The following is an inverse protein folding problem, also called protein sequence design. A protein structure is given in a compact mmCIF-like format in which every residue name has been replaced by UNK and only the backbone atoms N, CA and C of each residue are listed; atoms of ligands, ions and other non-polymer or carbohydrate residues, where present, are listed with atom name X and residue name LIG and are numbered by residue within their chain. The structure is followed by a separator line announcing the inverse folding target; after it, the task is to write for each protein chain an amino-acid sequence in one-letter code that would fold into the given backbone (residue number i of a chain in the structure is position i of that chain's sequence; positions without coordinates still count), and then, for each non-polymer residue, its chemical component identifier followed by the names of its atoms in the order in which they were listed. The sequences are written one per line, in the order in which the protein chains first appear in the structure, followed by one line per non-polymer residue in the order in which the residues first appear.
data_IF_851336591456
#
_entry.id   IF_851336591456
#
_cell.length_a   1.000
_cell.length_b   1.000
_cell.length_c   1.000
_cell.angle_alpha   90.00
_cell.angle_beta   90.00
_cell.angle_gamma   90.00
#
_symmetry.space_group_name_H-M   'P 1'
#
loop_
_entity.id
_entity.type
_entity.pdbx_description
1 polymer ?
#
# COMPACT_ATOMS: atom_id res chain seq x y z
N UNK A 1 -15.54 0.33 -8.80
CA UNK A 1 -15.64 1.77 -9.69
C UNK A 1 -13.75 1.52 -8.62
N UNK A 2 -12.63 1.18 -9.99
CA UNK A 2 -11.27 1.55 -9.27
C UNK A 2 -11.17 3.00 -8.70
N UNK A 3 -11.97 3.64 -8.79
CA UNK A 3 -11.33 5.98 -8.77
C UNK A 3 -11.04 5.99 -7.28
N UNK A 4 -10.30 5.52 -6.58
CA UNK A 4 -9.88 6.08 -5.40
C UNK A 4 -8.60 7.27 -5.96
N UNK A 5 -8.68 8.42 -5.57
CA UNK A 5 -7.63 9.20 -5.69
C UNK A 5 -6.58 9.51 -5.12
N UNK A 6 -5.43 9.52 -5.47
CA UNK A 6 -4.20 9.78 -4.92
C UNK A 6 -3.71 10.05 -3.36
N UNK A 7 -5.05 10.49 -2.98
CA UNK A 7 -4.88 11.22 -1.59
C UNK A 7 -5.03 10.24 -0.54
N UNK A 8 -6.30 9.78 -1.26
CA UNK A 8 -7.28 8.31 -0.75
C UNK A 8 -6.08 7.90 -0.38
N UNK A 9 -5.35 7.35 -1.79
CA UNK A 9 -4.46 5.81 -1.23
C UNK A 9 -3.06 6.24 -0.06
N UNK A 10 -2.62 7.41 -0.66
CA UNK A 10 -1.76 7.73 0.27
C UNK A 10 -2.36 7.85 1.99
N UNK A 11 -3.52 8.09 2.48
CA UNK A 11 -4.40 8.30 3.79
C UNK A 11 -4.50 6.32 3.64
N UNK A 12 -4.32 5.83 2.81
CA UNK A 12 -4.84 4.08 3.53
C UNK A 12 -3.54 4.00 3.93
N UNK A 13 -2.31 4.01 2.83
CA UNK A 13 -1.51 3.80 3.28
C UNK A 13 -0.37 3.85 4.85
N UNK A 14 -0.69 5.54 5.09
CA UNK A 14 -0.51 5.94 6.43
C UNK A 14 -1.32 4.99 7.50
N UNK A 15 -2.53 4.48 7.09
CA UNK A 15 -3.30 4.01 8.52
C UNK A 15 -2.89 2.49 8.29
N UNK A 16 -2.47 2.18 7.02
CA UNK A 16 -2.22 0.24 7.00
C UNK A 16 -0.87 0.08 7.60
N UNK A 17 0.09 1.15 7.36
CA UNK A 17 1.41 1.23 7.68
C UNK A 17 1.68 1.95 9.42
N UNK A 18 0.55 2.32 9.89
CA UNK A 18 0.95 3.39 11.07
C UNK A 18 2.20 4.47 10.86
N UNK A 19 1.81 5.18 9.65
CA UNK A 19 2.61 6.16 9.36
C UNK A 19 2.63 7.50 10.09
N UNK A 20 3.45 8.52 10.28
CA UNK A 20 3.33 9.56 11.18
C UNK A 20 2.95 10.17 10.29
N UNK A 21 3.09 10.27 8.89
CA UNK A 21 2.17 11.56 8.29
C UNK A 21 2.11 10.63 6.75
N UNK A 22 0.94 10.92 6.22
CA UNK A 22 0.74 10.37 4.79
C UNK A 22 2.33 10.24 3.95
N UNK A 23 2.38 9.21 3.40
CA UNK A 23 3.48 9.35 2.19
C UNK A 23 3.84 10.15 1.36
N UNK A 24 4.64 10.66 0.86
CA UNK A 24 5.02 12.01 -0.13
C UNK A 24 6.55 11.51 -0.78
N UNK A 25 6.70 11.73 -1.96
CA UNK A 25 5.69 12.16 -2.53
C UNK A 25 4.76 10.91 -3.47
N UNK A 26 3.76 11.71 -3.89
CA UNK A 26 2.47 10.70 -4.16
C UNK A 26 3.17 8.69 -4.91
N UNK A 27 3.93 9.27 -5.68
CA UNK A 27 4.54 7.73 -6.12
C UNK A 27 5.23 6.98 -5.05
N UNK A 28 5.07 7.37 -3.98
CA UNK A 28 5.99 6.38 -2.97
C UNK A 28 4.71 5.87 -1.55
N UNK A 29 3.60 5.91 -2.00
CA UNK A 29 1.90 5.69 -1.97
C UNK A 29 2.06 3.86 -3.03
N UNK A 30 2.56 4.57 -4.39
CA UNK A 30 2.22 3.21 -5.04
C UNK A 30 3.84 2.13 -4.91
N UNK A 31 4.48 2.56 -4.66
CA UNK A 31 5.54 2.16 -4.32
C UNK A 31 5.27 1.08 -2.77
N UNK A 32 4.75 1.39 -2.03
CA UNK A 32 4.54 0.64 -0.78
C UNK A 32 2.88 -0.39 -1.32
N UNK A 33 2.58 0.03 -1.72
CA UNK A 33 1.26 -0.69 -2.59
C UNK A 33 1.63 -2.03 -3.22
N UNK A 34 2.62 -1.68 -3.94
CA UNK A 34 3.55 -3.31 -4.80
C UNK A 34 3.92 -3.85 -3.61
N UNK A 35 4.99 -3.53 -2.19
CA UNK A 35 5.47 -3.88 -1.40
C UNK A 35 4.66 -4.79 -0.96
N UNK A 36 3.64 -4.22 -0.03
CA UNK A 36 2.25 -4.76 0.50
C UNK A 36 1.43 -6.00 -0.55
N UNK A 37 1.25 -5.72 -1.97
CA UNK A 37 0.74 -6.60 -2.78
C UNK A 37 1.76 -7.99 -3.08
N UNK A 38 2.99 -7.55 -3.10
CA UNK A 38 4.08 -8.70 -3.25
C UNK A 38 3.87 -9.26 -2.24
N UNK A 39 4.03 -8.94 -0.99
CA UNK A 39 4.39 -9.40 0.67
C UNK A 39 3.19 -10.55 0.57
N UNK A 40 1.88 -9.94 0.25
CA UNK A 40 0.50 -11.13 0.91
C UNK A 40 0.67 -12.15 -0.46
N UNK A 41 1.13 -11.74 -1.87
CA UNK A 41 1.04 -13.03 -2.58
C UNK A 41 2.24 -13.89 -2.25
N UNK A 42 3.22 -13.58 -1.52
CA UNK A 42 4.57 -14.31 -1.46
C UNK A 42 3.72 -15.40 0.12
N UNK A 43 2.79 -14.56 1.13
CA UNK A 43 2.34 -15.43 2.27
C UNK A 43 1.36 -16.44 1.35
N UNK A 44 0.85 -16.61 0.43
CA UNK A 44 0.09 -17.10 -0.57
C UNK A 44 0.67 -18.48 -0.87
N UNK A 45 1.50 -18.89 -1.09
CA UNK A 45 2.26 -19.96 -0.91
C UNK A 45 2.76 -20.27 0.37
N UNK A 46 1.58 -21.11 0.81
CA UNK A 46 1.99 -22.07 1.68
C UNK A 46 2.22 -23.72 0.72
N UNK A 47 3.81 -23.69 1.07
CA UNK A 47 3.82 -25.15 1.16
C UNK A 47 3.10 -26.08 1.86
N UNK A 48 2.62 -26.69 1.35
CA UNK A 48 1.59 -28.13 1.82
C UNK A 48 2.25 -28.62 3.25
#
# INVERSE_FOLDING_TARGET
NGSASKEQVQRMMQALLHLKAPPEPEDAADALALAICHANQIKTVSYV
#
